data_IF_102760499170
#
_entry.id   IF_102760499170
#
_cell.length_a   1.000
_cell.length_b   1.000
_cell.length_c   1.000
_cell.angle_alpha   90.00
_cell.angle_beta   90.00
_cell.angle_gamma   90.00
#
_symmetry.space_group_name_H-M   'P 1'
#
loop_
_entity.id
_entity.type
_entity.pdbx_description
1 polymer ?
#
# COMPACT_ATOMS: atom_id res chain seq x y z
N UNK A 1 -6.48 43.43 -36.67
CA UNK A 1 -4.73 43.95 -36.08
C UNK A 1 -5.20 42.71 -34.68
N UNK A 2 -3.85 41.90 -34.83
CA UNK A 2 -3.31 41.03 -33.74
C UNK A 2 -4.45 39.29 -33.69
N UNK A 3 -3.25 38.27 -34.09
CA UNK A 3 -3.29 36.88 -33.24
C UNK A 3 -1.64 36.48 -32.76
N UNK A 4 -1.45 35.52 -31.96
CA UNK A 4 -1.97 34.51 -31.88
C UNK A 4 -1.76 34.36 -30.14
N UNK A 5 -2.08 33.27 -29.50
CA UNK A 5 -1.49 32.23 -28.35
C UNK A 5 -1.95 31.19 -27.50
N UNK A 6 -1.49 30.03 -27.69
CA UNK A 6 -1.67 28.69 -27.47
C UNK A 6 -0.62 28.17 -25.83
N UNK A 7 -1.06 27.98 -24.97
CA UNK A 7 -0.07 26.74 -23.52
C UNK A 7 -1.35 25.71 -23.14
N UNK A 8 -0.64 24.85 -22.66
CA UNK A 8 -0.35 23.65 -23.30
C UNK A 8 -0.68 22.46 -22.42
N UNK A 9 -0.88 21.02 -23.21
CA UNK A 9 -0.73 19.98 -23.46
C UNK A 9 -1.20 19.03 -21.56
N UNK A 10 -1.92 18.39 -21.56
CA UNK A 10 -2.01 17.04 -22.41
C UNK A 10 -1.21 15.71 -22.00
N UNK A 11 -1.69 14.90 -21.28
CA UNK A 11 -1.47 13.53 -21.19
C UNK A 11 0.31 12.70 -20.58
N UNK A 12 0.31 12.26 -19.74
CA UNK A 12 1.13 11.17 -19.23
C UNK A 12 -0.12 10.08 -19.37
N UNK A 13 -0.50 8.77 -20.02
CA UNK A 13 -1.46 7.93 -20.24
C UNK A 13 -0.71 6.82 -19.47
N UNK A 14 -1.27 6.78 -18.12
CA UNK A 14 -0.70 5.04 -17.52
C UNK A 14 -2.50 4.86 -17.56
N UNK A 15 -2.93 3.92 -18.03
CA UNK A 15 -4.30 3.11 -17.99
C UNK A 15 -5.02 2.86 -16.98
N UNK A 16 -4.77 3.18 -15.59
CA UNK A 16 -5.50 3.24 -14.66
C UNK A 16 -6.94 3.63 -14.89
N UNK A 17 -8.15 2.20 -15.09
CA UNK A 17 -9.50 2.57 -14.91
C UNK A 17 -9.89 3.52 -14.43
N UNK A 18 -10.22 4.31 -14.67
CA UNK A 18 -11.20 5.56 -13.76
C UNK A 18 -12.32 4.92 -14.27
N UNK A 19 -13.03 4.18 -14.73
CA UNK A 19 -14.36 3.09 -15.00
C UNK A 19 -14.70 2.28 -13.63
N UNK A 20 -14.29 1.69 -12.69
CA UNK A 20 -14.30 0.75 -11.65
C UNK A 20 -15.31 1.30 -10.72
N UNK A 21 -14.71 2.56 -9.98
CA UNK A 21 -15.51 3.26 -9.04
C UNK A 21 -16.38 4.61 -9.35
N UNK A 22 -17.41 4.59 -9.30
CA UNK A 22 -18.25 5.46 -9.00
C UNK A 22 -18.60 6.10 -8.16
N UNK A 23 -18.64 7.49 -7.97
CA UNK A 23 -18.62 8.44 -6.71
C UNK A 23 -20.20 8.25 -5.65
N UNK A 24 -19.72 7.54 -4.84
CA UNK A 24 -20.79 6.86 -3.79
C UNK A 24 -20.30 8.37 -2.73
N UNK A 25 -21.38 8.80 -2.00
CA UNK A 25 -21.67 9.25 -0.78
C UNK A 25 -20.94 8.63 0.31
N UNK A 26 -19.82 8.81 1.13
CA UNK A 26 -19.14 7.87 2.29
C UNK A 26 -20.51 7.98 3.47
N UNK A 27 -21.51 6.71 2.93
CA UNK A 27 -22.39 6.32 4.06
C UNK A 27 -22.01 4.67 4.50
N UNK A 28 -21.49 4.78 5.90
CA UNK A 28 -21.31 3.25 6.52
C UNK A 28 -19.86 3.87 7.22
N UNK A 29 -19.04 4.43 7.45
CA UNK A 29 -17.97 4.61 8.15
C UNK A 29 -18.50 4.97 9.25
N UNK A 30 -18.83 4.09 10.45
CA UNK A 30 -18.97 4.49 11.82
C UNK A 30 -17.48 5.10 12.62
N UNK A 31 -17.95 6.06 12.81
CA UNK A 31 -16.71 7.13 13.49
C UNK A 31 -16.70 6.48 14.71
N UNK A 32 -15.88 6.09 15.32
CA UNK A 32 -15.46 5.96 17.04
C UNK A 32 -14.48 6.83 17.53
N UNK A 33 -14.97 7.57 18.28
CA UNK A 33 -14.32 8.69 18.74
C UNK A 33 -13.94 8.07 20.17
N UNK A 34 -12.33 8.28 20.42
CA UNK A 34 -11.99 7.72 21.91
C UNK A 34 -10.33 7.56 21.93
N UNK A 35 -9.77 8.41 23.04
CA UNK A 35 -8.50 7.90 23.57
C UNK A 35 -7.29 8.69 22.85
N UNK A 36 -6.72 9.32 24.08
CA UNK A 36 -5.86 10.38 24.11
C UNK A 36 -4.56 9.80 22.95
N UNK A 37 -3.90 11.31 22.25
CA UNK A 37 -2.53 11.11 22.06
C UNK A 37 -2.11 11.57 20.35
N UNK A 38 -3.20 11.24 19.73
CA UNK A 38 -2.98 11.61 18.17
C UNK A 38 -3.74 13.27 18.10
N UNK A 39 -2.90 14.02 17.38
CA UNK A 39 -3.35 15.50 16.63
C UNK A 39 -4.84 14.56 15.85
N UNK A 40 -5.81 15.33 15.82
CA UNK A 40 -7.40 15.05 15.17
C UNK A 40 -6.77 15.21 13.83
N UNK A 41 -7.22 13.76 13.31
CA UNK A 41 -7.36 13.88 11.57
C UNK A 41 -8.34 15.04 11.09
N UNK A 42 -7.65 15.50 10.46
CA UNK A 42 -8.67 17.52 10.60
C UNK A 42 -9.60 17.29 9.34
N UNK A 43 -9.50 15.96 8.77
CA UNK A 43 -10.68 16.13 6.99
C UNK A 43 -10.95 14.48 6.94
N UNK A 44 -11.86 14.05 7.35
CA UNK A 44 -12.22 12.29 6.68
C UNK A 44 -11.22 12.34 5.54
N UNK A 45 -10.78 11.43 4.92
CA UNK A 45 -10.67 11.27 3.69
C UNK A 45 -11.71 10.44 2.71
N UNK A 46 -11.87 11.15 1.48
CA UNK A 46 -12.48 10.16 1.11
C UNK A 46 -12.47 8.43 0.41
N UNK A 47 -12.83 7.59 0.81
CA UNK A 47 -12.46 6.18 -0.20
C UNK A 47 -13.07 6.39 -1.37
N UNK A 48 -11.94 5.87 -2.30
CA UNK A 48 -12.00 6.01 -3.83
C UNK A 48 -13.09 4.52 -3.93
N UNK A 49 -12.42 3.46 -3.30
CA UNK A 49 -13.50 1.86 -3.94
C UNK A 49 -13.32 0.98 -2.42
N UNK A 50 -14.16 0.10 -2.26
CA UNK A 50 -14.21 -0.49 -1.43
C UNK A 50 -13.33 -2.18 -1.78
N UNK A 51 -12.96 -2.93 -0.96
CA UNK A 51 -12.10 -3.81 -0.87
C UNK A 51 -12.84 -4.94 -1.78
N UNK A 52 -14.28 -5.44 -1.84
CA UNK A 52 -14.46 -6.28 -2.95
C UNK A 52 -14.78 -5.85 -4.25
N UNK A 53 -14.45 -4.56 -4.71
CA UNK A 53 -14.77 -3.52 -6.14
C UNK A 53 -13.21 -3.75 -6.64
N UNK A 54 -11.94 -4.05 -5.51
CA UNK A 54 -10.42 -4.34 -6.11
C UNK A 54 -10.27 -5.87 -6.63
N UNK A 55 -9.78 -5.98 -7.52
CA UNK A 55 -9.29 -6.92 -8.16
C UNK A 55 -7.85 -7.00 -8.40
N UNK A 56 -7.01 -8.07 -8.28
CA UNK A 56 -5.29 -7.61 -8.84
C UNK A 56 -5.04 -7.56 -10.06
N UNK A 57 -6.15 -7.31 -10.65
CA UNK A 57 -6.20 -7.47 -12.32
C UNK A 57 -6.23 -6.19 -12.89
N UNK A 58 -6.17 -5.41 -11.96
CA UNK A 58 -6.76 -3.84 -11.71
C UNK A 58 -5.57 -3.11 -11.67
N UNK A 59 -4.70 -3.80 -10.82
CA UNK A 59 -3.81 -2.52 -10.76
C UNK A 59 -1.81 -3.23 -10.58
N UNK A 60 -0.94 -2.51 -11.09
CA UNK A 60 0.09 -3.22 -10.85
C UNK A 60 0.91 -3.81 -9.27
N UNK A 61 0.61 -2.90 -8.17
CA UNK A 61 0.96 -3.30 -7.17
C UNK A 61 -0.32 -2.93 -5.75
N UNK A 62 0.21 -3.12 -5.04
CA UNK A 62 -0.78 -3.11 -3.72
C UNK A 62 0.49 -2.04 -2.36
N UNK A 63 -0.21 -1.05 -2.16
CA UNK A 63 0.47 -0.44 -1.15
C UNK A 63 -0.24 -0.74 0.59
N UNK A 64 -0.22 -1.15 1.32
CA UNK A 64 -0.29 -1.32 2.89
C UNK A 64 0.31 0.09 3.62
N UNK A 65 -0.77 1.01 3.72
CA UNK A 65 0.22 2.12 4.72
C UNK A 65 -0.04 1.50 5.72
N UNK A 66 1.49 2.72 6.87
CA UNK A 66 1.74 2.10 7.99
C UNK A 66 0.25 3.31 8.92
N UNK A 67 1.01 2.86 10.35
CA UNK A 67 0.32 3.51 11.62
C UNK A 67 -0.58 2.25 12.20
N UNK A 68 -1.23 2.61 13.60
CA UNK A 68 -1.39 1.59 14.46
C UNK A 68 -2.15 0.85 14.09
N UNK A 69 -3.81 1.90 13.98
CA UNK A 69 -5.04 1.76 13.86
C UNK A 69 -5.68 0.92 12.68
N UNK A 70 -4.93 1.34 11.47
CA UNK A 70 -5.76 0.66 10.56
C UNK A 70 -5.39 -0.57 9.99
N UNK A 71 -3.71 -0.75 10.09
CA UNK A 71 -3.34 -1.77 9.93
C UNK A 71 -3.75 -3.02 11.04
N UNK A 72 -4.33 -3.02 12.38
CA UNK A 72 -4.96 -3.75 13.36
C UNK A 72 -5.93 -3.88 12.95
N UNK A 73 -6.70 -3.08 12.64
CA UNK A 73 -7.99 -3.86 12.01
C UNK A 73 -8.10 -4.51 10.89
N UNK A 74 -7.52 -3.82 9.68
CA UNK A 74 -7.08 -4.90 8.37
C UNK A 74 -6.77 -6.58 8.19
N UNK A 75 -5.84 -6.96 9.59
CA UNK A 75 -5.01 -7.64 9.55
C UNK A 75 -5.66 -8.93 9.62
N UNK A 76 -6.97 -7.93 10.45
CA UNK A 76 -8.09 -9.30 10.89
C UNK A 76 -9.17 -9.37 9.63
N UNK A 77 -9.17 -8.63 8.49
CA UNK A 77 -10.19 -8.62 7.41
C UNK A 77 -9.87 -9.88 5.91
N UNK A 78 -10.77 -10.84 6.10
CA UNK A 78 -10.45 -11.86 5.17
C UNK A 78 -10.09 -11.21 3.71
N UNK A 79 -10.79 -10.08 3.75
CA UNK A 79 -10.42 -9.95 1.74
C UNK A 79 -9.24 -8.99 1.75
N UNK A 80 -8.49 -8.09 2.74
CA UNK A 80 -7.44 -7.88 2.59
C UNK A 80 -6.76 -8.40 2.71
N UNK A 81 -6.70 -10.00 3.60
CA UNK A 81 -5.86 -11.05 3.30
C UNK A 81 -5.62 -11.56 1.94
N UNK A 82 -6.66 -12.43 1.14
CA UNK A 82 -6.55 -12.85 0.20
C UNK A 82 -5.75 -11.91 -1.08
N UNK A 83 -6.94 -10.20 -0.97
CA UNK A 83 -6.17 -9.99 -2.23
C UNK A 83 -4.67 -9.46 -2.09
N UNK A 84 -3.75 -9.22 -0.81
CA UNK A 84 -2.49 -9.05 -0.57
C UNK A 84 -1.93 -11.00 -1.05
N UNK A 85 -2.54 -11.86 -1.10
CA UNK A 85 -2.15 -13.48 -1.28
C UNK A 85 -2.38 -13.33 -2.98
N UNK A 86 -3.14 -12.58 -3.48
CA UNK A 86 -3.67 -12.74 -4.74
C UNK A 86 -2.12 -11.86 -5.61
N UNK A 87 -1.89 -10.69 -5.16
CA UNK A 87 -0.74 -9.81 -5.74
C UNK A 87 0.43 -10.74 -5.90
N UNK A 88 0.75 -11.15 -4.81
CA UNK A 88 1.81 -12.30 -4.76
C UNK A 88 1.41 -13.51 -5.87
N UNK A 89 0.63 -14.13 -5.85
CA UNK A 89 0.28 -15.37 -6.79
C UNK A 89 0.47 -14.73 -8.11
N UNK A 90 0.21 -13.72 -8.85
CA UNK A 90 0.25 -13.10 -10.15
C UNK A 90 1.44 -12.11 -10.43
N UNK A 91 2.57 -12.42 -9.47
CA UNK A 91 3.85 -11.93 -9.32
C UNK A 91 3.93 -10.58 -9.30
N UNK A 92 3.05 -9.80 -8.77
CA UNK A 92 2.67 -8.61 -8.46
C UNK A 92 3.04 -7.44 -7.02
N UNK A 93 3.74 -6.95 -6.80
CA UNK A 93 4.34 -5.73 -5.44
C UNK A 93 3.87 -5.72 -4.51
N UNK A 94 3.65 -6.10 -3.56
CA UNK A 94 3.19 -5.76 -1.94
C UNK A 94 4.12 -5.19 -1.33
N UNK A 95 3.52 -3.87 -1.04
CA UNK A 95 4.38 -2.97 -0.44
C UNK A 95 3.57 -2.55 1.08
N UNK A 96 4.96 -2.87 1.94
CA UNK A 96 4.09 -2.66 3.75
C UNK A 96 5.22 -1.67 4.08
N UNK A 97 4.62 -0.79 4.74
CA UNK A 97 5.37 0.69 5.75
C UNK A 97 4.93 0.30 7.35
N UNK A 98 5.92 0.30 7.95
CA UNK A 98 5.78 0.45 9.43
C UNK A 98 4.92 -0.78 10.49
N UNK A 99 3.42 -0.42 10.65
CA UNK A 99 2.61 -1.79 11.14
C UNK A 99 2.60 -2.61 10.31
N UNK A 100 2.30 -2.23 9.11
CA UNK A 100 1.63 -2.84 8.03
C UNK A 100 1.99 -4.58 7.65
N UNK A 101 3.17 -4.56 7.93
CA UNK A 101 3.71 -5.80 8.73
C UNK A 101 2.68 -6.86 8.82
N UNK A 102 2.20 -6.44 9.87
CA UNK A 102 1.06 -7.69 10.45
C UNK A 102 0.33 -8.05 9.72
N UNK A 103 -0.26 -7.64 8.61
CA UNK A 103 -1.35 -7.40 7.36
C UNK A 103 -0.39 -8.71 6.75
N UNK A 104 1.00 -9.04 6.46
CA UNK A 104 1.59 -9.89 5.85
C UNK A 104 2.17 -11.12 6.51
N UNK A 105 2.20 -10.56 8.06
CA UNK A 105 2.10 -11.91 8.89
C UNK A 105 0.90 -12.72 8.85
N UNK A 106 -0.15 -12.30 9.01
CA UNK A 106 -1.43 -12.96 9.28
C UNK A 106 -2.14 -13.18 7.88
N UNK A 107 -1.77 -12.79 6.73
CA UNK A 107 -1.46 -13.48 5.07
C UNK A 107 -0.69 -14.79 4.92
N UNK A 108 -0.01 -14.69 6.02
CA UNK A 108 1.26 -15.93 5.49
C UNK A 108 2.27 -15.60 4.58
N UNK A 109 2.80 -14.48 4.49
CA UNK A 109 3.49 -14.05 3.33
C UNK A 109 5.07 -13.61 3.99
N UNK A 110 4.50 -13.62 5.59
CA UNK A 110 6.01 -13.25 6.22
C UNK A 110 6.98 -14.60 6.14
N UNK A 111 6.63 -15.76 6.61
CA UNK A 111 7.49 -17.13 5.98
C UNK A 111 8.77 -16.97 5.42
N UNK A 112 9.77 -17.45 5.95
CA UNK A 112 10.71 -17.62 5.21
C UNK A 112 11.31 -16.64 3.99
N UNK A 113 11.01 -15.11 4.30
CA UNK A 113 10.58 -14.21 3.94
C UNK A 113 12.07 -12.35 4.10
N UNK A 114 12.62 -11.94 3.77
CA UNK A 114 13.21 -11.34 4.29
C UNK A 114 12.72 -10.18 4.61
N UNK A 115 12.49 -9.39 5.64
CA UNK A 115 11.39 -8.41 6.06
C UNK A 115 12.09 -7.15 6.72
N UNK A 116 11.83 -6.00 6.89
CA UNK A 116 11.94 -4.68 7.72
C UNK A 116 10.39 -4.37 8.39
N UNK A 117 10.11 -3.59 9.28
CA UNK A 117 9.38 -2.77 10.00
C UNK A 117 9.27 -1.85 10.88
N UNK A 118 7.97 -1.35 11.31
CA UNK A 118 8.78 -0.53 12.86
C UNK A 118 9.46 -1.61 13.81
N UNK A 119 10.13 -1.20 15.16
CA UNK A 119 10.75 -1.89 15.81
C UNK A 119 9.70 -2.66 16.87
N UNK A 120 8.25 -1.66 16.93
CA UNK A 120 7.65 -2.87 17.81
C UNK A 120 6.75 -3.87 17.65
N UNK A 121 7.02 -4.16 16.18
CA UNK A 121 6.33 -5.28 15.25
C UNK A 121 7.54 -6.49 14.82
N UNK A 122 8.64 -6.17 15.27
CA UNK A 122 10.04 -7.40 14.58
C UNK A 122 9.49 -9.08 15.22
N UNK A 123 9.26 -8.70 16.85
CA UNK A 123 9.14 -9.66 17.43
C UNK A 123 7.76 -10.58 16.50
N UNK A 124 6.57 -10.18 16.40
CA UNK A 124 5.38 -10.97 15.59
C UNK A 124 6.21 -11.34 14.31
N UNK A 125 6.77 -10.42 13.15
CA UNK A 125 8.25 -11.05 11.92
C UNK A 125 8.45 -12.21 12.33
N UNK A 126 9.41 -11.86 13.17
CA UNK A 126 10.33 -12.97 13.40
C UNK A 126 9.35 -14.07 13.80
N UNK A 127 8.39 -14.24 15.24
CA UNK A 127 7.29 -15.35 15.12
C UNK A 127 6.60 -16.01 13.90
N UNK A 128 6.05 -15.60 13.30
CA UNK A 128 5.83 -15.54 11.65
C UNK A 128 6.98 -16.25 10.68
N UNK A 129 8.35 -16.67 11.42
CA UNK A 129 9.13 -17.15 10.20
C UNK A 129 9.84 -16.16 9.23
N UNK A 130 9.33 -14.92 9.52
CA UNK A 130 10.80 -14.20 8.73
C UNK A 130 11.69 -13.67 9.49
N UNK A 131 12.95 -13.28 8.16
CA UNK A 131 14.21 -13.05 8.60
C UNK A 131 14.17 -11.15 8.37
N UNK A 132 13.54 -10.98 10.18
CA UNK A 132 13.90 -9.43 10.28
C UNK A 132 15.07 -8.72 9.95
N UNK A 133 15.56 -7.85 9.24
CA UNK A 133 16.39 -6.76 9.34
C UNK A 133 16.24 -5.56 10.00
N UNK A 134 17.14 -5.04 10.24
CA UNK A 134 17.26 -3.62 11.06
C UNK A 134 17.62 -2.80 9.76
N UNK A 135 16.68 -2.78 8.76
CA UNK A 135 17.13 -1.80 7.75
C UNK A 135 15.94 -0.65 7.17
N UNK A 136 15.94 0.28 6.35
CA UNK A 136 14.89 1.11 6.17
C UNK A 136 13.89 0.62 5.37
N UNK A 137 14.70 -0.38 3.76
CA UNK A 137 13.87 -0.79 3.41
C UNK A 137 14.56 -2.44 2.39
N UNK A 138 13.35 -3.68 2.72
CA UNK A 138 13.73 -4.20 2.11
C UNK A 138 12.64 -4.68 1.19
N UNK A 139 13.87 -5.93 0.26
CA UNK A 139 12.54 -6.25 -1.12
C UNK A 139 13.05 -7.55 -1.57
N UNK A 140 12.09 -8.42 -1.21
CA UNK A 140 12.41 -9.77 -1.35
C UNK A 140 11.13 -10.79 -1.75
N UNK A 141 10.84 -11.37 -2.88
CA UNK A 141 9.93 -12.47 -3.55
C UNK A 141 8.95 -11.45 -3.55
N UNK A 142 8.80 -10.39 -4.23
CA UNK A 142 7.40 -9.60 -5.01
C UNK A 142 6.83 -8.55 -3.48
N UNK A 143 7.33 -9.01 -2.21
CA UNK A 143 7.33 -8.05 -1.15
C UNK A 143 8.22 -7.16 -0.74
N UNK A 144 7.88 -5.55 -0.78
CA UNK A 144 8.76 -4.47 -0.13
C UNK A 144 8.37 -4.33 1.01
N UNK A 145 9.45 -4.07 1.86
CA UNK A 145 8.53 -3.74 3.55
C UNK A 145 9.67 -2.53 3.89
N UNK A 146 9.24 -1.20 4.37
CA UNK A 146 9.85 -0.30 4.69
C UNK A 146 9.58 0.20 6.30
N UNK A 147 11.31 0.49 7.34
CA UNK A 147 10.69 1.23 8.54
C UNK A 147 9.77 2.90 8.39
N UNK A 148 9.86 2.77 9.98
CA UNK A 148 9.16 3.84 10.10
C UNK A 148 10.03 4.84 10.08
N UNK A 149 11.09 5.02 9.96
CA UNK A 149 12.13 6.17 10.27
C UNK A 149 12.54 6.68 9.29
N UNK A 150 13.39 6.02 8.66
CA UNK A 150 13.57 6.26 6.71
C UNK A 150 12.84 5.82 5.29
N UNK A 151 12.71 4.52 6.01
CA UNK A 151 11.93 3.35 4.51
C UNK A 151 10.75 4.35 4.07
N UNK A 152 9.69 5.47 4.45
CA UNK A 152 8.96 5.50 3.44
C UNK A 152 9.67 6.68 2.16
N UNK A 153 11.09 7.40 1.98
CA UNK A 153 11.02 7.99 1.04
C UNK A 153 11.48 6.86 -0.30
N UNK A 154 12.59 6.07 0.68
CA UNK A 154 12.96 5.05 -0.35
C UNK A 154 11.75 4.01 -0.80
N UNK A 155 11.01 3.80 -0.21
CA UNK A 155 9.41 3.24 -0.78
C UNK A 155 8.57 3.46 -1.92
N UNK A 156 9.00 4.67 -1.93
CA UNK A 156 8.43 5.99 -2.75
C UNK A 156 8.99 5.84 -4.05
N UNK A 157 10.16 5.95 -4.28
CA UNK A 157 10.83 6.16 -4.95
C UNK A 157 11.00 4.82 -5.94
N UNK A 158 11.55 3.71 -4.86
CA UNK A 158 11.53 2.64 -5.49
C UNK A 158 9.92 2.33 -6.43
N UNK A 159 8.62 2.35 -5.70
CA UNK A 159 7.20 2.39 -6.49
C UNK A 159 7.07 3.17 -7.74
N UNK A 160 7.35 4.10 -7.88
CA UNK A 160 7.65 5.80 -8.65
C UNK A 160 8.67 5.01 -9.62
N UNK A 161 9.78 4.06 -9.77
CA UNK A 161 10.60 3.21 -10.67
C UNK A 161 10.15 2.12 -11.27
N UNK A 162 9.21 1.47 -10.29
CA UNK A 162 8.28 0.33 -10.78
C UNK A 162 7.52 0.49 -11.68
N UNK A 163 6.78 1.64 -11.57
CA UNK A 163 5.79 1.98 -12.22
C UNK A 163 6.70 2.60 -13.50
N UNK A 164 7.66 3.28 -13.61
CA UNK A 164 8.69 3.36 -14.33
C UNK A 164 8.86 2.30 -15.96
N UNK A 165 9.16 1.67 -15.37
CA UNK A 165 9.91 0.30 -15.56
C UNK A 165 8.65 -0.53 -16.30
N UNK A 166 7.25 0.01 -15.48
CA UNK A 166 6.08 -1.04 -16.56
C UNK A 166 5.55 -0.29 -17.60
N UNK A 167 5.52 1.16 -17.44
CA UNK A 167 5.14 1.76 -18.55
C UNK A 167 6.36 2.05 -19.83
N UNK A 168 7.58 1.53 -19.43
CA UNK A 168 8.72 1.74 -20.64
C UNK A 168 8.85 -0.39 -20.83
N UNK A 169 7.66 -1.04 -20.12
CA UNK A 169 7.75 -2.55 -21.01
C UNK A 169 9.21 -3.26 -20.35
N UNK A 170 9.51 -2.98 -19.05
CA UNK A 170 11.00 -3.33 -18.58
C UNK A 170 11.01 -4.37 -17.14
N UNK A 171 9.64 -4.23 -16.97
CA UNK A 171 9.23 -5.38 -16.20
C UNK A 171 8.78 -6.66 -16.21
#
# INVERSE_FOLDING_TARGET
>A
MASPGRSCWTSCAARASRRACGNLPAQGASALAGGAGSRPVERPRSVDCAFDEVSEASYDALVLPGGLRSPDRLRSEPRVLALARDFIARRKTVAAWDHAGWILVDAGLATGRRMTSCAAIRTDLQNAGAIWLDVPLVQDQGVVTADSRHGLEGLVQLLVRMSCDVVQGRA
#
